data_IF_387445511976
#
_entry.id   IF_387445511976
#
_cell.length_a   1.000
_cell.length_b   1.000
_cell.length_c   1.000
_cell.angle_alpha   90.00
_cell.angle_beta   90.00
_cell.angle_gamma   90.00
#
_symmetry.space_group_name_H-M   'P 1'
#
loop_
_entity.id
_entity.type
_entity.pdbx_description
1 polymer ?
#
# COMPACT_ATOMS: atom_id res chain seq x y z
N UNK A 1 26.07 19.10 9.26
CA UNK A 1 26.46 17.89 8.38
C UNK A 1 25.48 16.99 9.80
N UNK A 2 24.18 16.48 9.22
CA UNK A 2 23.03 15.22 9.65
C UNK A 2 23.41 14.28 9.27
N UNK A 3 23.75 13.64 10.65
CA UNK A 3 24.26 12.76 10.17
C UNK A 3 23.06 11.48 10.11
N UNK A 4 22.46 10.86 8.78
CA UNK A 4 21.79 9.59 8.85
C UNK A 4 22.04 8.65 9.62
N UNK A 5 21.13 8.56 10.86
CA UNK A 5 20.69 7.14 11.66
C UNK A 5 20.44 6.23 10.81
N UNK A 6 20.81 5.47 10.46
CA UNK A 6 20.95 3.76 9.54
C UNK A 6 19.66 3.77 10.32
N UNK A 7 18.68 3.49 9.95
CA UNK A 7 17.48 3.15 9.59
C UNK A 7 17.54 1.65 9.67
N UNK A 8 16.80 0.95 10.61
CA UNK A 8 16.52 -0.14 10.61
C UNK A 8 15.30 -0.36 9.72
N UNK A 9 15.74 -1.12 8.19
CA UNK A 9 14.83 -0.82 7.43
C UNK A 9 13.32 -2.23 8.25
N UNK A 10 12.38 -1.74 7.64
CA UNK A 10 11.37 -2.10 8.50
C UNK A 10 10.52 -3.06 6.77
N UNK A 11 10.58 -4.17 6.75
CA UNK A 11 10.59 -5.21 6.25
C UNK A 11 8.77 -5.09 6.17
N UNK A 12 8.31 -5.49 5.18
CA UNK A 12 6.81 -5.60 4.72
C UNK A 12 6.42 -7.41 5.53
N UNK A 13 5.14 -7.25 5.44
CA UNK A 13 4.47 -8.35 6.12
C UNK A 13 4.36 -9.46 5.00
N UNK A 14 4.05 -10.35 5.07
CA UNK A 14 4.47 -11.31 4.15
C UNK A 14 2.62 -11.57 3.57
N UNK A 15 1.81 -11.32 3.50
CA UNK A 15 0.57 -11.18 3.25
C UNK A 15 -0.45 -9.63 3.24
N UNK A 16 -1.07 -10.10 2.25
CA UNK A 16 -1.99 -8.03 2.07
C UNK A 16 -2.69 -8.20 3.10
N UNK A 17 -3.03 -7.05 4.05
CA UNK A 17 -3.74 -6.58 4.99
C UNK A 17 -5.35 -6.55 4.74
N UNK A 18 -5.65 -6.68 3.42
CA UNK A 18 -6.91 -6.46 3.25
C UNK A 18 -7.41 -7.87 2.94
N UNK A 19 -6.81 -8.87 1.94
CA UNK A 19 -7.34 -10.06 1.41
C UNK A 19 -6.86 -11.03 1.61
N UNK A 20 -5.71 -10.84 2.78
CA UNK A 20 -4.40 -12.37 2.78
C UNK A 20 -3.88 -12.59 1.76
N UNK A 21 -3.87 -12.24 0.85
CA UNK A 21 -3.16 -12.81 -0.29
C UNK A 21 -1.79 -13.05 -0.08
N UNK A 22 -0.69 -13.71 -0.02
CA UNK A 22 0.81 -14.05 -0.22
C UNK A 22 1.18 -12.98 -1.07
N UNK A 23 2.64 -12.22 -0.75
CA UNK A 23 3.05 -10.93 -1.48
C UNK A 23 3.56 -11.75 -3.03
N UNK A 24 3.81 -13.08 -3.49
CA UNK A 24 3.64 -13.35 -4.44
C UNK A 24 2.99 -13.76 -5.64
N UNK A 25 1.85 -13.53 -5.01
CA UNK A 25 0.49 -13.96 -5.72
C UNK A 25 -0.46 -11.88 -5.73
N UNK A 26 0.65 -10.89 -5.16
CA UNK A 26 -0.21 -9.90 -4.64
C UNK A 26 -0.18 -8.90 -5.73
N UNK A 27 1.32 -8.98 -7.04
CA UNK A 27 1.32 -7.90 -7.28
C UNK A 27 2.43 -7.08 -6.64
N UNK A 28 2.23 -5.45 -6.54
CA UNK A 28 2.80 -5.28 -5.73
C UNK A 28 2.07 -4.32 -4.48
N UNK A 29 3.15 -4.68 -3.75
CA UNK A 29 2.92 -4.49 -2.64
C UNK A 29 2.53 -3.01 -1.91
N UNK A 30 1.11 -2.24 -1.79
CA UNK A 30 0.79 -1.04 -1.98
C UNK A 30 0.91 -0.25 -0.40
N UNK A 31 1.22 0.78 0.28
CA UNK A 31 1.83 1.59 1.26
C UNK A 31 0.48 2.37 1.39
N UNK A 32 0.21 3.27 0.41
CA UNK A 32 -0.54 4.47 0.26
C UNK A 32 -0.92 4.44 -1.07
N UNK A 33 -2.36 5.38 -0.95
CA UNK A 33 -2.64 5.87 -2.40
C UNK A 33 -3.51 7.30 -1.85
N UNK A 34 -3.92 8.41 -2.67
CA UNK A 34 -4.86 9.29 -2.44
C UNK A 34 -6.00 8.75 -2.22
N UNK A 35 -6.34 7.47 -2.85
CA UNK A 35 -8.07 7.16 -2.64
C UNK A 35 -7.80 6.05 -0.95
N UNK A 36 -6.77 5.50 -0.84
CA UNK A 36 -6.94 4.45 0.45
C UNK A 36 -5.21 4.34 0.81
N UNK A 37 -5.54 4.77 2.40
CA UNK A 37 -4.04 4.30 3.20
C UNK A 37 -4.14 4.10 4.32
N UNK A 38 -2.94 4.26 4.50
CA UNK A 38 -2.72 4.62 6.43
C UNK A 38 -1.52 5.59 6.47
N UNK A 39 -1.15 6.52 8.00
CA UNK A 39 0.09 7.05 8.51
C UNK A 39 -0.29 6.71 9.74
N UNK A 40 0.97 7.44 10.51
CA UNK A 40 1.23 7.25 11.56
C UNK A 40 0.86 8.71 11.77
N UNK A 41 0.36 9.13 13.31
CA UNK A 41 0.02 9.99 13.67
C UNK A 41 0.33 10.20 15.29
N UNK A 42 0.56 11.59 16.31
CA UNK A 42 0.83 11.34 17.34
C UNK A 42 -0.75 12.46 17.77
N UNK A 43 -1.83 12.40 17.04
CA UNK A 43 -2.85 13.06 17.22
C UNK A 43 -3.80 11.94 16.25
N UNK A 44 -4.79 12.11 17.57
CA UNK A 44 -6.25 11.29 16.46
C UNK A 44 -6.70 11.93 15.37
N UNK A 45 -6.61 11.82 14.30
CA UNK A 45 -7.51 13.19 13.05
C UNK A 45 -8.79 12.22 13.03
N UNK A 46 -9.61 13.29 12.90
CA UNK A 46 -11.13 12.73 12.68
C UNK A 46 -11.56 13.81 11.44
N UNK A 47 -12.40 13.61 10.61
CA UNK A 47 -13.18 14.58 9.98
C UNK A 47 -12.61 13.51 8.27
N UNK A 48 -12.60 14.46 7.52
CA UNK A 48 -11.97 13.94 5.83
C UNK A 48 -13.33 14.03 5.20
N UNK A 49 -13.18 13.80 3.75
CA UNK A 49 -14.58 14.38 3.08
C UNK A 49 -15.30 13.66 2.95
N UNK A 50 -16.68 13.55 2.68
CA UNK A 50 -17.86 12.21 3.22
C UNK A 50 -17.27 11.13 2.73
N UNK A 51 -16.87 10.70 1.63
CA UNK A 51 -16.11 10.27 0.95
C UNK A 51 -15.51 9.18 0.96
N UNK A 52 -14.20 9.97 2.14
CA UNK A 52 -12.42 9.11 2.32
C UNK A 52 -12.45 9.75 3.75
N UNK A 53 -13.80 9.33 5.19
CA UNK A 53 -13.40 9.65 5.99
C UNK A 53 -11.60 8.94 6.82
N UNK A 54 -11.51 9.94 7.51
CA UNK A 54 -10.18 9.80 8.23
C UNK A 54 -10.62 8.69 9.77
N UNK A 55 -10.33 7.36 10.16
CA UNK A 55 -10.12 7.07 10.97
C UNK A 55 -9.40 6.69 11.75
N UNK A 56 -8.93 6.77 13.11
CA UNK A 56 -7.46 6.70 14.16
C UNK A 56 -7.98 5.56 15.11
N UNK A 57 -7.15 4.67 14.78
CA UNK A 57 -6.75 3.58 16.03
C UNK A 57 -5.55 3.65 16.93
N UNK A 58 -5.62 3.47 18.13
CA UNK A 58 -4.18 3.38 18.95
C UNK A 58 -3.60 2.89 18.28
N UNK A 59 -2.36 3.12 18.69
CA UNK A 59 -1.31 1.72 18.31
C UNK A 59 -0.87 1.05 20.00
N UNK A 60 -0.70 1.55 20.73
CA UNK A 60 -0.59 1.22 22.22
C UNK A 60 -1.51 1.79 23.58
N UNK A 61 -1.70 1.18 24.06
CA UNK A 61 -2.12 1.30 25.36
C UNK A 61 -1.60 2.65 26.20
N UNK A 62 -0.19 3.07 26.00
CA UNK A 62 0.39 3.80 26.59
C UNK A 62 0.46 5.16 26.29
N UNK A 63 0.67 5.02 24.70
CA UNK A 63 0.94 6.52 24.19
C UNK A 63 0.27 7.15 23.11
N UNK A 64 -0.30 8.27 23.35
CA UNK A 64 -0.59 9.27 21.99
C UNK A 64 0.09 8.98 20.52
N UNK A 65 0.34 7.46 19.99
CA UNK A 65 0.49 7.26 19.01
C UNK A 65 -1.00 6.61 17.98
N UNK A 66 -1.10 6.72 17.02
CA UNK A 66 -2.14 6.65 16.45
C UNK A 66 -1.67 6.08 14.45
N UNK A 67 -2.50 5.04 14.38
CA UNK A 67 -2.29 4.68 13.22
C UNK A 67 -3.78 5.16 12.69
N UNK A 68 -3.77 6.20 11.57
CA UNK A 68 -4.79 7.03 10.77
C UNK A 68 -5.04 6.08 9.65
N UNK A 69 -6.43 5.50 9.35
CA UNK A 69 -6.87 5.16 7.94
C UNK A 69 -7.56 5.86 6.93
N UNK A 70 -7.61 5.51 5.69
CA UNK A 70 -8.52 6.41 4.70
C UNK A 70 -9.02 5.41 3.65
N UNK A 71 -9.78 5.85 3.02
CA UNK A 71 -10.52 5.11 1.72
C UNK A 71 -11.94 5.25 2.01
N UNK A 72 -12.21 4.77 0.54
CA UNK A 72 -13.55 4.62 0.37
C UNK A 72 -14.71 3.58 1.13
N UNK A 73 -15.28 3.48 1.32
CA UNK A 73 -16.17 2.77 2.43
C UNK A 73 -16.38 1.93 2.48
N UNK A 74 -16.56 1.24 3.48
CA UNK A 74 -15.53 -0.67 3.90
C UNK A 74 -14.10 -1.25 3.28
N UNK A 75 -13.31 -0.17 2.77
CA UNK A 75 -12.17 -0.67 2.62
C UNK A 75 -11.37 -0.70 3.52
N UNK A 76 -11.33 -0.14 4.84
CA UNK A 76 -11.08 -0.37 6.04
C UNK A 76 -11.94 -1.43 6.86
N UNK A 77 -11.87 -2.52 7.20
CA UNK A 77 -12.81 -2.77 7.91
C UNK A 77 -11.90 -3.22 9.10
N UNK A 78 -12.94 -3.05 10.32
CA UNK A 78 -12.40 -2.93 11.32
C UNK A 78 -11.40 -4.45 11.83
N UNK A 79 -11.86 -5.21 11.36
CA UNK A 79 -10.73 -6.61 11.56
C UNK A 79 -9.67 -6.08 10.39
N UNK A 80 -9.76 -5.46 9.34
CA UNK A 80 -8.06 -5.15 8.44
C UNK A 80 -7.65 -4.32 9.47
N UNK A 81 -8.17 -3.50 9.99
CA UNK A 81 -7.26 -2.45 11.19
C UNK A 81 -6.61 -2.80 11.95
N UNK A 82 -7.34 -3.81 12.48
CA UNK A 82 -6.76 -4.41 14.02
C UNK A 82 -5.42 -5.19 12.88
N UNK A 83 -6.00 -6.17 12.24
CA UNK A 83 -4.99 -6.81 11.58
C UNK A 83 -3.42 -5.68 11.06
N UNK A 84 -3.82 -4.68 10.66
CA UNK A 84 -2.70 -3.51 10.26
C UNK A 84 -1.93 -3.25 11.48
N UNK A 85 -2.56 -2.68 12.71
CA UNK A 85 -2.34 -2.42 14.05
C UNK A 85 -1.01 -3.74 14.12
N UNK A 86 -1.42 -5.21 14.90
CA UNK A 86 -1.02 -6.50 14.62
C UNK A 86 0.10 -6.65 14.02
N UNK A 87 0.41 -6.03 12.98
CA UNK A 87 1.39 -6.24 11.81
C UNK A 87 2.44 -5.26 12.19
N UNK A 88 2.15 -3.85 12.33
CA UNK A 88 3.24 -3.02 12.97
C UNK A 88 3.69 -2.95 13.87
N UNK A 89 2.84 -3.53 14.99
CA UNK A 89 3.07 -3.93 16.69
C UNK A 89 4.53 -5.11 16.45
N UNK A 90 4.81 -5.98 15.48
CA UNK A 90 5.24 -7.08 15.38
C UNK A 90 6.58 -6.75 14.59
N UNK A 91 6.77 -5.75 14.31
CA UNK A 91 8.25 -4.98 13.79
C UNK A 91 7.84 -5.18 12.06
N UNK A 92 6.87 -5.36 11.45
CA UNK A 92 6.39 -5.54 10.39
C UNK A 92 5.71 -4.25 9.46
N UNK A 93 6.00 -3.87 8.24
CA UNK A 93 5.14 -2.81 7.21
C UNK A 93 3.79 -3.40 6.78
N UNK A 94 2.73 -3.11 7.15
CA UNK A 94 1.07 -3.65 6.50
C UNK A 94 1.30 -3.04 5.25
N UNK A 95 0.62 -3.52 4.22
CA UNK A 95 0.36 -3.25 2.68
C UNK A 95 -0.64 -3.92 2.22
N UNK A 96 -1.31 -3.48 1.51
CA UNK A 96 -2.40 -4.16 0.97
C UNK A 96 -2.20 -4.07 -0.84
N UNK A 97 -2.51 -5.74 -1.72
CA UNK A 97 -1.75 -5.66 -2.94
C UNK A 97 -2.35 -4.85 -4.08
N UNK A 98 -2.13 -5.30 -4.95
CA UNK A 98 -2.32 -4.60 -6.59
C UNK A 98 -3.86 -4.67 -6.85
N UNK A 99 -4.57 -5.53 -6.40
CA UNK A 99 -5.87 -5.84 -6.68
C UNK A 99 -6.95 -5.25 -5.85
N UNK A 100 -6.48 -5.68 -4.36
CA UNK A 100 -7.16 -4.15 -3.17
C UNK A 100 -6.92 -2.79 -3.54
N UNK A 101 -5.69 -2.49 -4.21
CA UNK A 101 -5.55 -1.12 -4.59
C UNK A 101 -6.04 -0.45 -6.07
N UNK A 102 -6.28 -1.24 -6.85
CA UNK A 102 -7.28 -1.28 -7.69
C UNK A 102 -5.89 -0.65 -9.14
N UNK A 103 -5.02 -1.48 -8.85
CA UNK A 103 -3.78 -1.56 -9.51
C UNK A 103 -3.35 -2.28 -10.63
N UNK A 104 -4.65 -2.72 -11.29
CA UNK A 104 -4.68 -3.75 -12.39
C UNK A 104 -5.02 -3.51 -13.66
N UNK A 105 -4.88 -3.80 -14.69
CA UNK A 105 -5.16 -3.71 -15.77
C UNK A 105 -6.37 -4.07 -16.01
N UNK A 106 -7.05 -2.67 -16.74
CA UNK A 106 -8.45 -2.99 -17.30
C UNK A 106 -9.00 -3.93 -17.83
N UNK A 107 -7.93 -4.47 -18.94
CA UNK A 107 -8.86 -5.54 -20.12
C UNK A 107 -8.95 -6.99 -19.24
N UNK A 108 -7.15 -7.35 -18.38
CA UNK A 108 -7.76 -8.51 -17.75
C UNK A 108 -7.46 -8.88 -16.67
N UNK A 109 -7.65 -7.58 -15.57
CA UNK A 109 -7.48 -7.90 -14.23
C UNK A 109 -6.37 -7.99 -13.37
N UNK A 110 -5.53 -8.49 -14.31
CA UNK A 110 -3.88 -8.47 -13.89
C UNK A 110 -3.09 -7.33 -13.50
N UNK A 111 -1.97 -7.69 -12.51
CA UNK A 111 -1.19 -6.46 -11.55
C UNK A 111 -0.87 -5.94 -12.56
N UNK A 112 -0.34 -4.54 -12.70
CA UNK A 112 0.10 -3.44 -13.59
C UNK A 112 1.72 -3.97 -12.97
N UNK A 113 2.16 -3.45 -14.05
CA UNK A 113 3.74 -3.93 -13.48
C UNK A 113 4.45 -2.66 -12.66
N UNK A 114 4.00 -1.22 -12.83
CA UNK A 114 4.12 -0.68 -11.46
C UNK A 114 2.88 -0.05 -10.75
N UNK A 115 2.50 0.22 -9.50
CA UNK A 115 1.18 0.84 -9.19
C UNK A 115 1.48 2.14 -9.15
N UNK A 116 1.43 3.04 -10.17
CA UNK A 116 1.57 4.30 -10.40
C UNK A 116 0.27 5.49 -9.70
N UNK A 117 0.50 6.15 -8.91
CA UNK A 117 -0.28 7.33 -8.26
C UNK A 117 -0.57 6.15 -6.32
N UNK A 118 0.65 5.84 -6.28
CA UNK A 118 0.81 5.06 -5.05
C UNK A 118 1.93 4.72 -4.46
N UNK A 119 2.05 4.85 -2.51
CA UNK A 119 3.46 4.83 -2.52
C UNK A 119 3.95 2.58 -2.15
N UNK A 120 4.45 2.49 -2.58
CA UNK A 120 4.52 0.93 -2.40
C UNK A 120 5.67 0.28 -1.86
N UNK A 121 6.06 -1.22 -1.00
CA UNK A 121 7.27 -1.19 -0.57
C UNK A 121 7.95 -2.60 -1.14
N UNK A 122 9.24 -2.71 -1.55
CA UNK A 122 9.73 -3.77 -2.03
C UNK A 122 10.07 -5.26 -0.69
N UNK A 123 9.83 -6.14 -1.44
CA UNK A 123 10.70 -7.40 -0.46
C UNK A 123 12.04 -6.73 0.70
N UNK A 124 12.81 -5.95 0.06
CA UNK A 124 13.76 -5.82 0.73
C UNK A 124 13.66 -4.88 2.20
N UNK A 125 12.42 -3.97 1.77
CA UNK A 125 11.58 -3.31 2.54
C UNK A 125 12.41 -1.31 2.24
N UNK A 126 12.32 -1.65 1.09
CA UNK A 126 12.53 -0.09 -0.05
C UNK A 126 10.87 0.59 -0.15
N UNK A 127 10.87 1.79 0.14
CA UNK A 127 9.68 2.58 0.16
C UNK A 127 9.97 2.98 -1.30
N UNK A 128 9.21 3.08 -1.82
CA UNK A 128 9.32 4.13 -3.63
C UNK A 128 8.03 4.50 -3.48
N UNK A 129 7.86 5.89 -4.18
CA UNK A 129 6.90 6.80 -4.96
C UNK A 129 6.63 6.44 -6.13
N UNK A 130 5.63 5.91 -6.75
CA UNK A 130 5.11 5.58 -7.99
C UNK A 130 4.56 7.05 -8.43
N UNK A 131 4.97 7.83 -9.26
CA UNK A 131 3.93 9.08 -9.83
C UNK A 131 3.31 8.66 -10.68
N UNK A 132 1.91 9.89 -10.90
CA UNK A 132 1.00 9.52 -11.82
C UNK A 132 2.04 10.21 -13.40
N UNK A 133 2.04 9.66 -14.12
CA UNK A 133 3.00 10.67 -14.98
C UNK A 133 2.30 10.55 -16.37
N UNK A 134 1.30 10.03 -16.20
CA UNK A 134 0.48 9.99 -17.60
C UNK A 134 0.43 8.74 -18.74
N UNK A 135 1.30 8.20 -18.62
CA UNK A 135 2.20 7.29 -19.49
C UNK A 135 1.47 5.78 -18.83
N UNK A 136 1.27 4.57 -20.29
CA UNK A 136 0.58 3.70 -20.19
C UNK A 136 1.15 2.75 -19.35
N UNK A 137 0.45 1.98 -18.32
CA UNK A 137 1.94 0.86 -17.46
C UNK A 137 1.27 -0.45 -18.08
N UNK A 138 2.31 -1.26 -18.57
CA UNK A 138 2.13 -2.35 -18.80
C UNK A 138 1.62 -3.56 -17.90
N UNK A 139 0.63 -4.65 -18.45
CA UNK A 139 0.19 -5.76 -17.94
C UNK A 139 1.29 -6.44 -17.15
N UNK A 140 1.18 -7.42 -16.67
CA UNK A 140 2.11 -8.32 -15.99
C UNK A 140 1.64 -9.80 -16.65
N UNK A 141 0.03 -9.81 -17.03
CA UNK A 141 -0.28 -10.78 -17.65
C UNK A 141 0.49 -11.28 -19.31
N UNK A 142 1.29 -12.09 -19.77
CA UNK A 142 1.99 -12.35 -21.19
C UNK A 142 0.69 -12.93 -21.81
N UNK A 143 -0.52 -13.13 -21.90
CA UNK A 143 -1.79 -13.27 -22.46
C UNK A 143 -2.39 -12.09 -22.95
N UNK A 144 -2.40 -10.66 -22.28
CA UNK A 144 -2.63 -9.54 -22.45
C UNK A 144 -2.33 -8.53 -23.68
N UNK A 145 -2.97 -7.93 -24.44
CA UNK A 145 -2.37 -7.04 -25.31
C UNK A 145 -1.73 -5.68 -25.05
N UNK A 146 -1.98 -5.54 -23.36
CA UNK A 146 -1.31 -4.66 -22.75
C UNK A 146 -0.29 -5.31 -22.41
N UNK A 147 0.24 -6.44 -22.59
CA UNK A 147 1.80 -6.84 -22.11
C UNK A 147 2.49 -6.25 -22.81
N UNK A 148 3.60 -5.38 -22.54
CA UNK A 148 4.61 -5.24 -23.04
C UNK A 148 6.23 -5.54 -22.65
N UNK A 149 7.01 -6.81 -23.16
CA UNK A 149 8.56 -6.79 -22.88
C UNK A 149 8.58 -5.33 -22.93
N UNK A 150 9.95 -5.50 -21.94
CA UNK A 150 10.72 -4.36 -21.66
C UNK A 150 11.64 -4.31 -22.75
N UNK A 151 11.41 -4.38 -24.02
CA UNK A 151 12.54 -4.50 -24.80
C UNK A 151 11.62 -4.25 -26.05
N UNK A 152 11.99 -2.71 -26.84
CA UNK A 152 12.14 -2.37 -27.85
C UNK A 152 12.33 -0.48 -27.41
N UNK A 153 13.21 -0.26 -26.81
CA UNK A 153 13.72 1.42 -27.56
C UNK A 153 14.37 1.31 -28.58
N UNK A 154 13.89 1.44 -29.44
CA UNK A 154 14.55 1.94 -30.56
C UNK A 154 14.80 3.66 -30.73
#
# INVERSE_FOLDING_TARGET
>A
MIECSKDKQILPASHCVICGLPSYQSGNMIIEQKARGFCFSRSSIKGGNKDKRYISLHLNESKSQYMVFWGEDSFWQENAMHRAIKIYSSGKLPWFCSYCGKRVCSKCGCALASPVGSDFISNTGFIVHSPLLGVQIPCTNPMCDNYKTQVEKK
#
